data_IF_543994342523
#
_entry.id   IF_543994342523
#
_cell.length_a   1.000
_cell.length_b   1.000
_cell.length_c   1.000
_cell.angle_alpha   90.00
_cell.angle_beta   90.00
_cell.angle_gamma   90.00
#
_symmetry.space_group_name_H-M   'P 1'
#
loop_
_entity.id
_entity.type
_entity.pdbx_description
1 polymer ?
#
# COMPACT_ATOMS: atom_id res chain seq x y z
N UNK A 1 -43.75 -28.57 -14.85
CA UNK A 1 -42.78 -29.30 -14.82
C UNK A 1 -42.04 -28.58 -13.53
N UNK A 2 -41.74 -29.47 -12.86
CA UNK A 2 -40.93 -29.49 -11.10
C UNK A 2 -40.00 -30.15 -11.21
N UNK A 3 -38.92 -29.31 -11.28
CA UNK A 3 -37.33 -30.01 -11.41
C UNK A 3 -36.91 -30.60 -10.06
N UNK A 4 -37.49 -31.50 -9.71
CA UNK A 4 -37.33 -31.78 -8.37
C UNK A 4 -35.72 -32.83 -7.67
N UNK A 5 -34.89 -32.52 -8.82
CA UNK A 5 -33.41 -32.59 -8.65
C UNK A 5 -32.50 -31.99 -8.53
N UNK A 6 -32.87 -30.43 -9.14
CA UNK A 6 -32.45 -29.43 -9.27
C UNK A 6 -32.66 -27.98 -9.14
N UNK A 7 -32.26 -27.47 -7.98
CA UNK A 7 -33.07 -26.65 -7.08
C UNK A 7 -32.45 -25.21 -7.03
N UNK A 8 -32.49 -24.83 -8.75
CA UNK A 8 -32.31 -23.80 -9.36
C UNK A 8 -32.28 -22.36 -8.67
N UNK A 9 -33.20 -22.59 -7.78
CA UNK A 9 -33.49 -20.89 -6.79
C UNK A 9 -32.36 -21.53 -5.66
N UNK A 10 -31.93 -22.53 -5.06
CA UNK A 10 -30.70 -22.88 -4.17
C UNK A 10 -29.40 -22.82 -5.09
N UNK A 11 -29.50 -23.00 -5.95
CA UNK A 11 -28.33 -22.62 -6.71
C UNK A 11 -27.98 -21.61 -7.10
N UNK A 12 -29.07 -20.44 -7.64
CA UNK A 12 -28.84 -19.03 -7.55
C UNK A 12 -28.19 -18.28 -5.82
N UNK A 13 -28.81 -18.93 -4.63
CA UNK A 13 -28.44 -18.30 -3.72
C UNK A 13 -26.76 -18.42 -3.52
N UNK A 14 -26.52 -19.71 -3.96
CA UNK A 14 -25.16 -20.68 -3.80
C UNK A 14 -24.24 -19.41 -4.39
N UNK A 15 -24.72 -19.32 -5.77
CA UNK A 15 -23.83 -18.87 -6.31
C UNK A 15 -23.63 -16.87 -5.95
N UNK A 16 -24.96 -16.50 -5.95
CA UNK A 16 -24.66 -14.75 -4.60
C UNK A 16 -23.67 -15.14 -3.67
N UNK A 17 -24.21 -16.22 -2.75
CA UNK A 17 -23.65 -16.58 -1.76
C UNK A 17 -22.10 -16.97 -2.16
N UNK A 18 -21.32 -17.52 -2.58
CA UNK A 18 -19.82 -17.76 -3.00
C UNK A 18 -19.19 -15.72 -3.78
N UNK A 19 -19.90 -14.93 -4.48
CA UNK A 19 -19.87 -13.93 -4.43
C UNK A 19 -19.78 -12.95 -3.04
N UNK A 20 -20.72 -13.12 -2.57
CA UNK A 20 -20.40 -12.58 -1.06
C UNK A 20 -19.37 -12.81 -0.43
N UNK A 21 -19.18 -14.25 -0.35
CA UNK A 21 -18.22 -14.96 0.24
C UNK A 21 -16.46 -14.13 -0.21
N UNK A 22 -16.44 -13.85 -1.47
CA UNK A 22 -15.20 -13.49 -2.08
C UNK A 22 -15.07 -12.33 -1.75
N UNK A 23 -15.89 -10.84 -1.47
CA UNK A 23 -16.02 -9.76 -1.30
C UNK A 23 -15.61 -9.30 0.06
N UNK A 24 -16.51 -10.60 1.16
CA UNK A 24 -15.96 -10.43 2.54
C UNK A 24 -14.30 -10.29 3.13
N UNK A 25 -13.97 -11.73 2.01
CA UNK A 25 -12.32 -12.05 1.98
C UNK A 25 -11.62 -10.96 2.02
N UNK A 26 -12.17 -10.07 1.04
CA UNK A 26 -11.70 -8.85 0.20
C UNK A 26 -11.82 -8.00 1.29
N UNK A 27 -12.48 -7.67 1.76
CA UNK A 27 -12.90 -6.60 3.06
C UNK A 27 -12.05 -7.12 4.29
N UNK A 28 -12.43 -8.07 4.54
CA UNK A 28 -11.36 -8.75 5.78
C UNK A 28 -9.67 -8.49 5.22
N UNK A 29 -9.17 -8.42 4.05
CA UNK A 29 -7.86 -8.53 3.67
C UNK A 29 -7.55 -6.99 3.48
N UNK A 30 -8.09 -6.21 3.40
CA UNK A 30 -8.19 -4.67 3.62
C UNK A 30 -8.30 -4.40 4.85
N UNK A 31 -8.87 -4.74 5.72
CA UNK A 31 -8.87 -4.36 7.10
C UNK A 31 -7.52 -4.93 8.01
N UNK A 32 -6.76 -6.33 7.71
CA UNK A 32 -6.29 -6.43 8.21
C UNK A 32 -4.70 -6.13 7.68
N UNK A 33 -4.90 -5.22 6.05
CA UNK A 33 -3.50 -4.57 5.85
C UNK A 33 -3.43 -3.14 6.32
N UNK A 34 -4.71 -2.61 6.64
CA UNK A 34 -4.75 -1.19 6.52
C UNK A 34 -5.22 -0.38 5.20
N UNK A 35 -4.28 -1.01 4.25
CA UNK A 35 -4.06 -0.56 2.77
C UNK A 35 -5.60 -1.05 2.18
N UNK A 36 -6.25 0.28 1.26
CA UNK A 36 -7.17 -0.01 0.25
C UNK A 36 -6.74 -0.71 -0.71
N UNK A 37 -5.59 -0.59 -1.45
CA UNK A 37 -5.25 -1.42 -2.55
C UNK A 37 -4.43 -2.59 -2.14
N UNK A 38 -4.35 -3.73 -1.79
CA UNK A 38 -3.48 -4.94 -1.49
C UNK A 38 -3.06 -5.38 -2.76
N UNK A 39 -3.37 -5.18 -3.92
CA UNK A 39 -2.63 -6.06 -4.97
C UNK A 39 -2.69 -5.12 -5.84
N UNK A 40 -1.50 -4.95 -6.79
CA UNK A 40 -1.76 -4.78 -7.98
C UNK A 40 -3.06 -5.19 -9.09
N UNK A 41 -3.44 -5.95 -8.73
CA UNK A 41 -4.66 -6.46 -9.79
C UNK A 41 -5.57 -5.61 -9.06
N UNK A 42 -5.31 -4.90 -8.37
CA UNK A 42 -7.02 -4.43 -7.93
C UNK A 42 -6.88 -2.89 -8.37
N UNK A 43 -5.93 -2.17 -8.50
CA UNK A 43 -5.61 -0.61 -9.12
C UNK A 43 -3.96 -0.96 -9.52
N UNK A 44 -3.64 -1.07 -10.30
CA UNK A 44 -2.00 -1.82 -10.83
C UNK A 44 -1.74 -0.13 -10.70
N UNK A 45 -2.50 1.19 -10.91
CA UNK A 45 -1.80 2.70 -11.30
C UNK A 45 -1.50 3.06 -10.14
N UNK A 46 -2.77 3.08 -9.29
CA UNK A 46 -2.55 3.63 -7.42
C UNK A 46 -1.81 2.73 -6.70
N UNK A 47 -1.47 1.55 -7.18
CA UNK A 47 0.10 1.00 -6.48
C UNK A 47 1.41 1.28 -6.71
N UNK A 48 1.84 1.41 -8.34
CA UNK A 48 2.72 1.98 -8.77
C UNK A 48 3.14 3.14 -8.27
N UNK A 49 2.08 4.48 -8.10
CA UNK A 49 2.28 6.21 -7.78
C UNK A 49 2.53 5.99 -6.14
N UNK A 50 1.90 4.89 -5.36
CA UNK A 50 1.86 5.03 -3.89
C UNK A 50 3.36 4.26 -3.93
N UNK A 51 4.12 3.33 -4.45
CA UNK A 51 5.44 2.88 -4.14
C UNK A 51 6.33 4.08 -4.75
N UNK A 52 5.94 4.73 -5.79
CA UNK A 52 7.16 6.02 -6.22
C UNK A 52 6.95 6.88 -5.50
N UNK A 53 5.77 7.13 -4.34
CA UNK A 53 5.94 8.03 -3.37
C UNK A 53 6.63 7.77 -2.23
N UNK A 54 6.01 6.82 -2.51
CA UNK A 54 7.22 6.19 -0.81
C UNK A 54 8.46 5.73 -1.07
N UNK A 55 8.75 5.53 -2.43
CA UNK A 55 10.12 5.57 -3.13
C UNK A 55 11.10 6.99 -3.06
N UNK A 56 10.33 8.26 -2.91
CA UNK A 56 10.60 9.58 -3.03
C UNK A 56 10.56 10.02 -1.42
N UNK A 57 9.36 9.65 -0.62
CA UNK A 57 9.59 9.81 0.76
C UNK A 57 11.12 9.28 1.34
N UNK A 58 11.21 7.86 1.13
CA UNK A 58 12.49 7.13 1.65
C UNK A 58 14.02 8.03 0.64
N UNK A 59 13.81 8.64 -0.29
CA UNK A 59 15.08 9.24 -1.02
C UNK A 59 14.65 11.01 -0.39
N UNK A 60 14.52 11.52 -0.27
CA UNK A 60 14.36 12.55 0.73
C UNK A 60 14.64 12.62 1.90
N UNK A 61 14.12 11.51 3.07
CA UNK A 61 15.02 11.37 4.47
C UNK A 61 16.32 11.35 4.00
N UNK A 62 16.96 10.47 3.36
CA UNK A 62 18.44 10.49 2.79
C UNK A 62 18.59 11.98 2.61
N UNK A 63 18.34 12.37 1.89
CA UNK A 63 18.71 14.04 1.53
C UNK A 63 18.61 14.72 2.21
N UNK A 64 18.01 14.78 3.51
CA UNK A 64 17.71 15.22 4.80
C UNK A 64 18.69 15.38 5.48
N UNK A 65 19.01 13.97 5.61
CA UNK A 65 20.51 13.15 6.41
C UNK A 65 21.67 13.66 5.87
N UNK A 66 21.86 13.68 4.19
CA UNK A 66 22.99 14.35 3.78
C UNK A 66 23.42 15.38 4.08
N UNK A 67 22.27 16.45 3.93
CA UNK A 67 21.89 18.14 4.02
C UNK A 67 22.48 18.23 5.79
N UNK A 68 22.12 17.61 6.43
CA UNK A 68 22.35 17.70 7.85
C UNK A 68 23.96 17.20 7.78
N UNK A 69 24.44 16.40 7.41
CA UNK A 69 25.92 15.80 7.59
C UNK A 69 26.59 17.33 7.10
N UNK A 70 26.27 17.49 5.54
CA UNK A 70 27.25 18.67 5.00
C UNK A 70 26.96 20.53 5.87
N UNK A 71 25.85 20.53 6.47
CA UNK A 71 25.58 21.81 7.97
C UNK A 71 26.87 21.40 9.01
N UNK A 72 27.01 20.03 9.23
CA UNK A 72 27.87 18.97 10.51
C UNK A 72 29.54 19.77 10.11
N UNK A 73 29.74 19.39 8.95
CA UNK A 73 31.09 19.53 8.39
C UNK A 73 31.42 21.25 8.01
N UNK A 74 30.96 21.99 7.26
CA UNK A 74 30.51 23.28 7.10
C UNK A 74 30.74 23.78 8.66
N UNK A 75 30.18 23.36 9.91
CA UNK A 75 30.20 24.03 11.16
C UNK A 75 31.46 23.34 11.65
N UNK A 76 31.70 22.35 11.23
CA UNK A 76 33.20 21.88 11.57
C UNK A 76 34.50 22.84 10.94
N UNK A 77 34.22 22.98 9.82
CA UNK A 77 35.30 23.75 8.76
C UNK A 77 35.24 25.18 9.39
N UNK A 78 33.85 26.07 9.22
CA UNK A 78 34.06 27.43 10.36
C UNK A 78 34.68 27.55 12.11
N UNK A 79 34.20 26.46 12.69
CA UNK A 79 35.06 26.27 14.22
C UNK A 79 36.51 26.13 14.03
N UNK A 80 37.21 25.08 12.74
CA UNK A 80 38.55 25.11 12.75
C UNK A 80 39.19 26.36 12.25
N UNK A 81 38.41 27.41 11.25
CA UNK A 81 39.06 28.20 10.97
C UNK A 81 39.31 29.20 11.89
N UNK A 82 38.04 29.29 12.84
CA UNK A 82 37.71 30.77 13.58
C UNK A 82 39.03 29.95 14.92
N UNK A 83 40.01 29.02 14.71
CA UNK A 83 40.91 28.55 16.09
C UNK A 83 42.09 28.79 15.21
N UNK A 84 42.32 29.15 13.83
CA UNK A 84 43.61 30.17 13.67
C UNK A 84 43.63 31.51 13.50
#
# INVERSE_FOLDING_TARGET
MQVINTNLMSLNAQGNLAGTQKDLSTAIQRLSTGLRVNSAKDDAAGLAIANRMDAQARGMNVAIRNANDGISLAQTAEGALGKV
#
